data_IF_592255955025
#
_entry.id   IF_592255955025
#
_cell.length_a   1.000
_cell.length_b   1.000
_cell.length_c   1.000
_cell.angle_alpha   90.00
_cell.angle_beta   90.00
_cell.angle_gamma   90.00
#
_symmetry.space_group_name_H-M   'P 1'
#
loop_
_entity.id
_entity.type
_entity.pdbx_description
1 polymer ?
#
# COMPACT_ATOMS: atom_id res chain seq x y z
N UNK A 1 -5.14 -10.79 -9.89
CA UNK A 1 -4.46 -10.42 -10.67
C UNK A 1 -4.01 -9.53 -9.38
N UNK A 2 -2.09 -9.80 -9.82
CA UNK A 2 -1.16 -8.82 -8.64
C UNK A 2 -1.30 -7.71 -9.17
N UNK A 3 -1.50 -6.75 -8.54
CA UNK A 3 -1.13 -4.79 -8.69
C UNK A 3 0.41 -4.71 -8.38
N UNK A 4 1.21 -3.94 -9.28
CA UNK A 4 2.42 -3.47 -9.58
C UNK A 4 2.66 -1.93 -9.00
N UNK A 5 3.59 -1.90 -8.08
CA UNK A 5 3.70 -0.18 -7.75
C UNK A 5 4.05 0.49 -8.44
N UNK A 6 3.27 1.92 -8.73
CA UNK A 6 3.65 2.98 -9.80
C UNK A 6 4.81 3.65 -9.47
N UNK A 7 5.07 3.35 -8.74
CA UNK A 7 6.54 4.84 -8.40
C UNK A 7 8.04 4.26 -8.81
N UNK A 8 8.20 4.96 -9.52
CA UNK A 8 9.37 4.93 -10.66
C UNK A 8 10.80 4.33 -10.09
N UNK A 9 10.98 3.49 -10.78
CA UNK A 9 11.79 1.96 -10.35
C UNK A 9 11.95 1.46 -9.20
N UNK A 10 10.76 1.27 -8.56
CA UNK A 10 9.95 0.60 -7.72
C UNK A 10 10.11 -0.68 -7.97
N UNK A 11 10.39 -1.72 -7.49
CA UNK A 11 10.20 -3.23 -8.28
C UNK A 11 9.11 -4.00 -7.09
N UNK A 12 8.61 -3.51 -5.84
CA UNK A 12 7.35 -3.71 -5.30
C UNK A 12 6.04 -4.03 -6.27
N UNK A 13 6.11 -5.88 -5.46
CA UNK A 13 4.97 -7.17 -6.46
C UNK A 13 5.27 -7.43 -7.88
N UNK A 14 6.45 -6.85 -8.17
CA UNK A 14 7.26 -7.48 -9.50
C UNK A 14 7.76 -8.71 -9.26
N UNK A 15 7.78 -9.56 -10.22
CA UNK A 15 8.04 -11.16 -10.51
C UNK A 15 9.55 -11.00 -9.70
N UNK A 16 10.40 -10.22 -9.60
CA UNK A 16 12.00 -10.27 -9.23
C UNK A 16 12.17 -9.17 -8.00
N UNK A 17 10.47 -8.95 -7.18
CA UNK A 17 11.02 -8.14 -6.39
C UNK A 17 10.03 -8.26 -5.22
N UNK A 18 9.99 -7.44 -4.02
CA UNK A 18 8.96 -8.50 -2.88
C UNK A 18 7.78 -7.96 -2.80
N UNK A 19 7.45 -8.74 -2.01
CA UNK A 19 5.68 -8.93 -2.43
C UNK A 19 5.63 -8.27 -0.69
N UNK A 20 4.45 -7.11 -1.09
CA UNK A 20 4.26 -5.90 -0.38
C UNK A 20 2.93 -5.41 -0.46
N UNK A 21 2.47 -4.87 0.53
CA UNK A 21 1.11 -3.80 0.98
C UNK A 21 1.06 -3.05 -0.13
N UNK A 22 -0.18 -2.95 -0.92
CA UNK A 22 -0.35 -1.72 -1.74
C UNK A 22 -1.77 -0.98 -1.48
N UNK A 23 -1.72 0.07 -1.69
CA UNK A 23 -2.42 1.20 -1.39
C UNK A 23 -3.33 1.71 -2.87
N UNK A 24 -4.95 2.20 -3.10
CA UNK A 24 -5.02 2.73 -3.76
C UNK A 24 -4.98 4.63 -3.97
N UNK A 25 -4.83 5.00 -5.27
CA UNK A 25 -4.82 6.31 -4.69
C UNK A 25 -6.17 6.90 -4.68
N UNK A 26 -6.23 8.07 -3.41
CA UNK A 26 -7.00 8.38 -2.45
C UNK A 26 -7.87 9.00 -3.75
N UNK A 27 -9.52 8.91 -2.97
CA UNK A 27 -10.31 9.46 -3.64
C UNK A 27 -9.99 11.13 -3.54
N UNK A 28 -9.66 11.40 -2.62
CA UNK A 28 -9.40 13.48 -2.28
C UNK A 28 -8.37 13.75 -3.46
N UNK A 29 -8.89 14.69 -4.44
CA UNK A 29 -8.16 15.04 -5.10
C UNK A 29 -6.97 15.50 -4.96
N UNK A 30 -6.94 16.17 -3.55
CA UNK A 30 -6.03 17.11 -3.36
C UNK A 30 -4.59 15.87 -2.73
N UNK A 31 -5.00 15.08 -2.16
CA UNK A 31 -4.19 14.02 -1.70
C UNK A 31 -3.85 13.13 -2.96
N UNK A 32 -4.50 13.29 -3.65
CA UNK A 32 -4.12 12.13 -4.68
C UNK A 32 -3.01 12.92 -6.12
N UNK A 33 -3.81 14.57 -5.95
CA UNK A 33 -2.14 15.26 -6.89
C UNK A 33 -1.29 15.00 -6.30
N UNK A 34 -1.04 15.00 -4.94
CA UNK A 34 0.62 14.75 -3.85
C UNK A 34 0.45 13.66 -4.36
N UNK A 35 0.00 12.11 -4.42
CA UNK A 35 0.71 10.95 -4.75
C UNK A 35 1.04 11.02 -6.45
N UNK A 36 0.70 11.87 -7.25
CA UNK A 36 0.54 12.01 -9.07
C UNK A 36 1.82 12.60 -8.99
N UNK A 37 2.46 13.47 -7.89
CA UNK A 37 3.83 14.37 -8.32
C UNK A 37 4.99 13.28 -7.59
N UNK A 38 4.64 12.61 -6.51
CA UNK A 38 5.85 11.85 -5.82
C UNK A 38 5.66 10.49 -6.97
N UNK A 39 5.05 10.13 -7.63
CA UNK A 39 5.38 8.69 -8.49
C UNK A 39 6.34 8.74 -9.25
N UNK A 40 6.90 10.00 -9.45
CA UNK A 40 8.22 11.09 -10.24
C UNK A 40 8.00 9.72 -12.01
N UNK A 41 6.76 9.72 -12.44
CA UNK A 41 7.22 9.59 -13.89
C UNK A 41 6.27 10.83 -14.65
N UNK A 42 7.18 10.82 -15.54
CA UNK A 42 6.76 11.96 -16.84
C UNK A 42 5.42 11.46 -17.74
N UNK A 43 4.08 12.38 -16.95
CA UNK A 43 2.68 12.57 -17.85
C UNK A 43 1.70 11.37 -17.19
N UNK A 44 2.34 10.72 -15.99
CA UNK A 44 1.82 9.99 -15.10
C UNK A 44 0.12 10.74 -14.90
N UNK A 45 -0.76 9.66 -15.34
CA UNK A 45 -2.18 9.76 -14.54
C UNK A 45 -2.62 8.52 -13.82
N UNK A 46 -2.82 8.50 -12.32
CA UNK A 46 -3.40 7.42 -11.91
C UNK A 46 -4.78 6.74 -12.62
N UNK A 47 -4.75 5.72 -13.08
CA UNK A 47 -5.73 4.80 -13.31
C UNK A 47 -6.71 4.01 -12.15
N UNK A 48 -7.64 3.14 -12.52
CA UNK A 48 -8.21 2.39 -11.23
C UNK A 48 -7.36 1.05 -10.95
N UNK A 49 -6.48 0.69 -11.31
CA UNK A 49 -5.23 -0.13 -11.22
C UNK A 49 -4.43 0.44 -10.68
N UNK A 50 -4.28 2.18 -11.04
CA UNK A 50 -2.62 2.55 -10.09
C UNK A 50 -2.93 2.54 -8.73
N UNK A 51 -1.20 1.45 -8.01
CA UNK A 51 -1.17 1.75 -6.46
C UNK A 51 0.44 2.28 -6.42
N UNK A 52 0.65 2.47 -4.82
CA UNK A 52 1.72 2.59 -4.19
C UNK A 52 1.76 1.67 -3.40
N UNK A 53 3.36 1.08 -3.09
CA UNK A 53 3.31 0.09 -1.85
C UNK A 53 3.70 0.60 -0.73
N UNK A 54 3.34 0.11 0.31
CA UNK A 54 3.88 0.57 1.09
C UNK A 54 5.73 0.77 1.93
N UNK A 55 6.34 0.59 1.28
CA UNK A 55 7.47 1.21 0.96
C UNK A 55 7.99 2.45 0.59
N UNK A 56 6.53 3.75 0.46
CA UNK A 56 6.67 4.72 0.10
C UNK A 56 5.98 5.64 1.14
N UNK A 57 6.01 4.74 2.27
CA UNK A 57 5.08 5.57 3.57
C UNK A 57 6.24 5.28 4.69
N UNK A 58 5.78 5.70 5.61
CA UNK A 58 6.78 5.54 7.00
C UNK A 58 5.29 4.50 7.62
N UNK A 59 6.05 4.33 8.73
CA UNK A 59 5.52 2.81 9.36
C UNK A 59 4.71 3.69 9.75
N UNK A 60 4.45 4.77 10.76
CA UNK A 60 3.51 5.37 11.26
C UNK A 60 1.96 6.04 10.50
N UNK A 61 2.72 6.00 8.71
CA UNK A 61 1.47 6.38 7.95
C UNK A 61 0.54 5.35 7.53
N UNK A 62 0.98 3.83 8.19
CA UNK A 62 0.28 2.55 7.72
C UNK A 62 -0.03 2.04 8.63
N UNK A 63 -1.57 1.85 9.13
CA UNK A 63 -2.09 1.37 10.62
C UNK A 63 -2.12 -0.55 9.61
N UNK A 64 -1.33 -1.28 10.60
CA UNK A 64 -1.55 -2.65 10.63
C UNK A 64 -2.06 -2.87 11.97
N UNK A 65 -3.09 -4.19 11.48
CA UNK A 65 -3.99 -4.76 12.44
C UNK A 65 -3.60 -6.42 12.07
N UNK A 66 -3.39 -6.83 13.05
CA UNK A 66 -3.40 -8.23 13.52
C UNK A 66 -4.57 -8.68 14.23
N UNK A 67 -5.47 -9.96 13.71
CA UNK A 67 -6.15 -10.66 14.29
C UNK A 67 -5.42 -11.85 14.88
N UNK A 68 -5.63 -12.75 15.81
CA UNK A 68 -5.22 -13.83 15.83
C UNK A 68 -6.60 -14.90 16.45
N UNK A 69 -6.83 -16.07 15.98
CA UNK A 69 -7.80 -16.53 16.49
C UNK A 69 -7.83 -18.09 17.10
N UNK A 70 -7.56 -18.10 18.81
CA UNK A 70 -7.57 -19.50 19.16
C UNK A 70 -8.59 -20.07 19.25
N UNK A 71 -8.70 -21.54 18.44
CA UNK A 71 -9.27 -22.61 18.88
C UNK A 71 -9.96 -22.67 19.82
N UNK A 72 -9.17 -22.95 21.15
CA UNK A 72 -9.16 -23.00 22.32
C UNK A 72 -9.99 -22.36 23.47
N UNK A 73 -9.77 -20.81 22.97
CA UNK A 73 -10.49 -19.87 23.46
C UNK A 73 -11.64 -19.15 23.13
N UNK A 74 -12.32 -19.54 21.79
CA UNK A 74 -13.37 -18.92 20.89
C UNK A 74 -13.08 -17.63 20.96
N UNK A 75 -11.74 -17.39 21.05
CA UNK A 75 -11.43 -15.13 21.36
C UNK A 75 -10.55 -14.63 20.44
N UNK A 76 -10.65 -13.59 19.78
CA UNK A 76 -9.99 -13.19 18.80
C UNK A 76 -9.59 -12.24 19.56
N UNK A 77 -8.05 -11.81 19.75
CA UNK A 77 -7.01 -10.70 19.80
C UNK A 77 -6.90 -10.01 18.75
N UNK A 78 -6.62 -8.65 19.45
CA UNK A 78 -6.27 -7.63 18.27
C UNK A 78 -5.25 -7.20 18.63
N UNK A 79 -3.96 -7.75 18.15
CA UNK A 79 -2.72 -6.56 17.96
C UNK A 79 -2.78 -5.32 16.73
N UNK A 80 -2.35 -4.06 17.68
CA UNK A 80 -2.35 -2.97 16.54
C UNK A 80 -0.62 -2.69 16.84
N UNK A 81 0.06 -2.75 15.91
CA UNK A 81 1.10 -2.55 15.78
C UNK A 81 1.46 -1.12 14.95
N UNK A 82 1.59 0.22 16.08
CA UNK A 82 1.87 2.02 15.19
C UNK A 82 3.35 2.00 14.54
#
# INVERSE_FOLDING_TARGET
>A
MVYKCSVFGCKGNYASGQKVSIFKFPKDPKLSKIWETQVMRENFKPTTSSRVCELHFRNEDVLRETEYFDENTDHTSFSSEV
#
